data_IF_212211126616
#
_entry.id   IF_212211126616
#
_cell.length_a   1.000
_cell.length_b   1.000
_cell.length_c   1.000
_cell.angle_alpha   90.00
_cell.angle_beta   90.00
_cell.angle_gamma   90.00
#
_symmetry.space_group_name_H-M   'P 1'
#
loop_
_entity.id
_entity.type
_entity.pdbx_description
1 polymer ?
#
# COMPACT_ATOMS: atom_id res chain seq x y z
N UNK A 1 -0.25 14.54 5.80
CA UNK A 1 -1.11 15.92 6.12
C UNK A 1 -2.60 15.96 5.51
N UNK A 2 -2.21 16.62 4.26
CA UNK A 2 -3.00 16.72 3.35
C UNK A 2 -4.50 15.66 3.29
N UNK A 3 -4.12 14.37 3.29
CA UNK A 3 -4.99 13.35 3.25
C UNK A 3 -6.06 13.51 4.88
N UNK A 4 -5.17 13.49 5.97
CA UNK A 4 -6.22 13.39 7.22
C UNK A 4 -6.69 15.03 6.99
N UNK A 5 -6.24 16.12 6.33
CA UNK A 5 -7.35 17.47 6.83
C UNK A 5 -8.26 16.96 5.61
N UNK A 6 -8.45 16.03 4.84
CA UNK A 6 -9.36 15.58 3.98
C UNK A 6 -10.74 14.72 4.60
N UNK A 7 -10.06 13.94 5.12
CA UNK A 7 -10.95 13.25 6.20
C UNK A 7 -11.82 13.80 6.98
N UNK A 8 -11.35 15.38 7.72
CA UNK A 8 -11.94 16.05 8.56
C UNK A 8 -11.08 15.77 9.58
N UNK A 9 -10.50 15.85 10.20
CA UNK A 9 -9.35 16.07 11.34
C UNK A 9 -8.92 17.07 11.75
N UNK A 10 -8.62 17.26 12.72
CA UNK A 10 -8.67 18.84 12.57
C UNK A 10 -6.79 19.25 12.85
N UNK A 11 -6.92 20.76 12.49
CA UNK A 11 -5.42 20.68 11.86
C UNK A 11 -4.01 20.23 12.64
N UNK A 12 -3.67 20.51 13.94
CA UNK A 12 -2.63 19.60 14.91
C UNK A 12 -2.71 18.41 14.68
N UNK A 13 -3.47 17.29 15.16
CA UNK A 13 -3.91 15.84 14.79
C UNK A 13 -3.28 15.47 13.19
N UNK A 14 -3.87 16.63 12.04
CA UNK A 14 -3.43 16.25 11.08
C UNK A 14 -1.89 16.39 10.88
N UNK A 15 -1.37 17.25 11.62
CA UNK A 15 0.51 17.34 11.21
C UNK A 15 0.89 16.33 12.71
N UNK A 16 0.39 16.18 13.69
CA UNK A 16 0.78 14.94 14.28
C UNK A 16 1.22 13.38 13.50
N UNK A 17 -0.05 13.01 13.28
CA UNK A 17 0.00 11.81 11.99
C UNK A 17 0.44 12.04 11.17
N UNK A 18 0.47 13.32 10.78
CA UNK A 18 0.98 13.49 9.22
C UNK A 18 3.06 13.26 9.21
N UNK A 19 3.31 13.73 10.59
CA UNK A 19 5.00 13.49 10.99
C UNK A 19 5.29 11.88 11.36
N UNK A 20 3.93 11.47 11.74
CA UNK A 20 4.56 9.92 12.54
C UNK A 20 4.34 9.21 11.52
N UNK A 21 3.54 9.24 10.17
CA UNK A 21 3.46 8.71 9.15
C UNK A 21 4.94 8.34 8.57
N UNK A 22 5.21 9.74 8.28
CA UNK A 22 6.65 10.14 7.03
C UNK A 22 8.25 9.48 7.99
N UNK A 23 8.01 9.54 9.38
CA UNK A 23 9.02 9.05 10.32
C UNK A 23 9.00 7.62 10.87
N UNK A 24 8.03 7.36 10.32
CA UNK A 24 7.82 5.41 10.55
C UNK A 24 9.20 4.73 10.05
N UNK A 25 9.64 3.76 11.75
CA UNK A 25 10.69 2.93 11.09
C UNK A 25 10.42 2.35 9.94
N UNK A 26 9.53 1.99 9.53
CA UNK A 26 9.62 1.51 7.74
C UNK A 26 10.31 2.01 6.99
N UNK A 27 9.93 3.44 7.01
CA UNK A 27 10.09 4.25 6.11
C UNK A 27 11.78 4.43 5.98
N UNK A 28 12.34 5.15 7.17
CA UNK A 28 13.81 4.96 7.25
C UNK A 28 14.33 3.84 6.75
N UNK A 29 14.05 3.09 7.32
CA UNK A 29 14.99 1.71 7.20
C UNK A 29 14.92 1.22 5.45
N UNK A 30 13.74 2.14 4.63
CA UNK A 30 13.67 1.28 3.51
C UNK A 30 14.73 2.65 2.66
N UNK A 31 15.12 3.46 3.13
CA UNK A 31 15.39 4.45 2.11
C UNK A 31 17.16 4.13 2.33
N UNK A 32 17.44 3.09 2.80
CA UNK A 32 19.08 2.94 3.35
C UNK A 32 18.78 2.13 1.91
N UNK A 33 18.44 1.24 1.64
CA UNK A 33 18.64 -0.01 0.46
C UNK A 33 17.69 -0.51 -0.58
N UNK A 34 16.31 -0.24 -0.20
CA UNK A 34 15.01 -0.04 -1.13
C UNK A 34 14.14 1.26 -1.46
N UNK A 35 14.80 2.27 -1.72
CA UNK A 35 14.12 3.53 -2.44
C UNK A 35 12.90 3.50 -2.85
N UNK A 36 12.04 2.61 -3.88
CA UNK A 36 11.10 2.82 -4.58
C UNK A 36 10.24 2.31 -3.16
N UNK A 37 10.32 0.86 -2.15
CA UNK A 37 9.36 0.77 -1.43
C UNK A 37 9.08 1.42 -0.22
N UNK A 38 10.11 2.99 -0.11
CA UNK A 38 10.33 3.72 0.37
C UNK A 38 9.35 4.74 0.32
N UNK A 39 8.83 4.76 -0.98
CA UNK A 39 7.86 5.84 -1.52
C UNK A 39 6.53 5.80 -1.42
N UNK A 40 6.09 5.57 -0.08
CA UNK A 40 4.67 5.79 0.82
C UNK A 40 3.95 6.77 1.09
N UNK A 41 4.32 7.67 0.18
CA UNK A 41 3.73 9.28 -0.16
C UNK A 41 2.23 9.13 -0.63
N UNK A 42 2.26 8.27 -1.06
CA UNK A 42 0.88 7.91 -2.03
C UNK A 42 0.07 6.86 -1.20
N UNK A 43 -0.09 5.97 -0.85
CA UNK A 43 -0.25 5.61 0.44
C UNK A 43 -1.76 5.81 1.13
N UNK A 44 -1.38 6.74 1.61
CA UNK A 44 -2.45 7.92 2.57
C UNK A 44 -3.97 8.07 1.33
N UNK A 45 -3.67 8.51 -0.17
CA UNK A 45 -4.09 8.92 -1.15
C UNK A 45 -4.76 7.37 -1.71
N UNK A 46 -4.20 6.15 -1.79
CA UNK A 46 -4.89 4.92 -2.09
C UNK A 46 -5.99 4.71 -0.76
N UNK A 47 -5.84 4.96 0.09
CA UNK A 47 -7.09 5.10 1.28
C UNK A 47 -7.91 5.84 0.97
N UNK A 48 -7.32 7.34 0.60
CA UNK A 48 -8.66 8.14 0.63
C UNK A 48 -9.69 7.80 -0.89
N UNK A 49 -8.66 7.27 -1.87
CA UNK A 49 -9.50 6.84 -3.08
C UNK A 49 -10.38 5.74 -2.81
N UNK A 50 -10.09 4.85 -1.95
CA UNK A 50 -10.92 3.68 -1.33
C UNK A 50 -12.23 3.95 -0.46
N UNK A 51 -12.02 5.20 0.65
CA UNK A 51 -12.85 6.10 1.23
C UNK A 51 -13.99 6.83 0.42
N UNK A 52 -13.48 7.31 -0.43
CA UNK A 52 -14.35 7.87 -0.95
C UNK A 52 -15.36 7.35 -1.92
N UNK A 53 -15.08 6.39 -3.03
CA UNK A 53 -15.20 5.18 -3.60
C UNK A 53 -17.02 4.53 -2.70
N UNK A 54 -15.87 4.28 -1.12
CA UNK A 54 -17.44 3.91 -0.33
C UNK A 54 -18.51 4.63 0.32
N UNK A 55 -18.39 5.57 0.42
CA UNK A 55 -18.97 7.04 0.71
C UNK A 55 -19.70 7.81 0.04
N UNK A 56 -19.09 7.79 -1.66
CA UNK A 56 -20.17 8.28 -2.44
C UNK A 56 -20.15 7.67 -4.07
N UNK A 57 -21.21 7.36 -4.17
CA UNK A 57 -21.87 6.46 -5.21
C UNK A 57 -21.75 6.87 -6.54
N UNK A 58 -21.73 8.30 -6.42
CA UNK A 58 -21.63 9.38 -7.82
C UNK A 58 -20.15 9.36 -7.68
N UNK A 59 -19.36 9.22 -6.83
CA UNK A 59 -17.92 9.70 -6.81
C UNK A 59 -17.09 9.28 -8.30
N UNK A 60 -16.34 9.87 -9.33
CA UNK A 60 -16.00 9.39 -10.28
C UNK A 60 -16.22 8.87 -11.12
N UNK A 61 -18.13 9.00 -11.08
CA UNK A 61 -18.72 8.41 -11.92
C UNK A 61 -18.84 8.95 -13.56
N UNK A 62 -18.53 8.26 -14.78
CA UNK A 62 -18.16 8.51 -15.85
C UNK A 62 -19.97 9.02 -16.54
N UNK A 63 -19.76 10.51 -17.11
CA UNK A 63 -20.64 11.00 -17.32
C UNK A 63 -20.46 12.72 -17.71
N UNK A 64 -21.57 13.44 -18.10
CA UNK A 64 -21.65 14.72 -18.25
C UNK A 64 -20.94 16.00 -17.66
N UNK A 65 -21.52 15.41 -16.12
CA UNK A 65 -20.99 16.18 -15.09
C UNK A 65 -19.05 15.66 -14.46
N UNK A 66 -18.58 14.57 -14.96
CA UNK A 66 -17.12 14.20 -14.66
C UNK A 66 -16.13 15.27 -13.98
N UNK A 67 -16.30 16.40 -15.67
CA UNK A 67 -14.94 17.20 -15.53
C UNK A 67 -15.21 18.34 -14.97
N UNK A 68 -16.61 18.50 -14.09
CA UNK A 68 -17.23 19.69 -13.61
C UNK A 68 -16.94 19.36 -11.71
N UNK A 69 -16.69 18.05 -11.77
CA UNK A 69 -16.44 18.01 -10.07
C UNK A 69 -15.03 18.04 -9.64
N UNK A 70 -14.64 18.93 -9.13
CA UNK A 70 -12.98 18.66 -8.76
C UNK A 70 -12.17 17.69 -7.85
N UNK A 71 -13.35 17.12 -7.50
CA UNK A 71 -12.95 15.60 -6.78
C UNK A 71 -12.52 14.50 -7.51
N UNK A 72 -13.18 14.64 -8.76
CA UNK A 72 -12.80 13.60 -9.90
C UNK A 72 -11.26 14.19 -10.65
N UNK A 73 -10.81 15.80 -10.28
CA UNK A 73 -10.00 16.01 -10.97
C UNK A 73 -8.83 15.67 -9.87
N UNK A 74 -9.05 15.50 -8.86
CA UNK A 74 -7.97 14.94 -7.62
C UNK A 74 -8.10 13.56 -7.79
N UNK A 75 -8.87 12.87 -8.18
CA UNK A 75 -9.02 11.79 -7.98
C UNK A 75 -7.67 11.26 -9.34
N UNK A 76 -8.07 11.58 -10.60
CA UNK A 76 -6.93 11.62 -11.09
C UNK A 76 -5.40 11.56 -11.63
N UNK A 77 -5.30 13.05 -10.12
CA UNK A 77 -4.28 13.58 -10.38
C UNK A 77 -3.82 12.54 -9.29
N UNK A 78 -4.09 11.95 -8.26
CA UNK A 78 -4.08 10.84 -7.87
C UNK A 78 -3.64 9.33 -8.24
N UNK A 79 -4.14 9.37 -9.16
CA UNK A 79 -4.19 7.94 -10.00
C UNK A 79 -2.98 7.85 -10.29
N UNK A 80 -2.62 9.39 -11.17
CA UNK A 80 -1.74 9.45 -11.74
C UNK A 80 -0.01 9.20 -11.04
N UNK A 81 0.06 10.31 -9.87
CA UNK A 81 0.95 10.08 -8.90
C UNK A 81 1.03 8.54 -8.68
N UNK A 82 -0.28 8.02 -7.65
CA UNK A 82 -0.01 6.14 -7.61
C UNK A 82 0.76 5.45 -8.61
N UNK A 83 0.34 6.02 -10.09
CA UNK A 83 1.05 5.39 -11.14
C UNK A 83 2.27 5.21 -11.21
N UNK A 84 2.97 6.65 -11.00
CA UNK A 84 4.17 6.70 -11.14
C UNK A 84 5.17 6.68 -10.33
N UNK A 85 4.49 6.21 -9.20
CA UNK A 85 5.13 6.68 -8.18
C UNK A 85 6.58 5.53 -7.75
N UNK A 86 7.05 5.31 -9.27
CA UNK A 86 8.71 4.74 -8.80
C UNK A 86 8.50 2.99 -9.11
N UNK A 87 7.33 2.23 -8.72
CA UNK A 87 7.30 1.17 -8.50
C UNK A 87 6.05 0.61 -8.70
N UNK A 88 5.80 -0.62 -9.14
CA UNK A 88 4.50 -0.99 -9.83
C UNK A 88 3.46 -1.67 -8.76
N UNK A 89 4.01 -2.12 -6.96
CA UNK A 89 3.55 -2.38 -6.03
C UNK A 89 2.22 -1.70 -5.54
N UNK A 90 2.68 -0.23 -5.31
CA UNK A 90 1.58 0.80 -4.94
C UNK A 90 0.32 1.12 -6.02
N UNK A 91 0.78 0.93 -6.99
CA UNK A 91 -0.23 0.79 -7.87
C UNK A 91 -1.24 -0.27 -7.93
N UNK A 92 -0.53 -1.79 -8.00
CA UNK A 92 -0.84 -2.98 -7.71
C UNK A 92 -1.66 -3.10 -6.12
N UNK A 93 -1.39 -2.89 -5.22
CA UNK A 93 -2.21 -2.68 -4.12
C UNK A 93 -3.57 -2.00 -3.65
N UNK A 94 -2.79 -0.68 -4.33
CA UNK A 94 -4.22 0.46 -4.51
C UNK A 94 -5.69 -0.36 -5.35
N UNK A 95 -5.25 -1.02 -6.54
CA UNK A 95 -5.95 -1.63 -7.37
C UNK A 95 -6.74 -2.69 -6.72
N UNK A 96 -5.66 -3.70 -6.03
CA UNK A 96 -6.26 -4.67 -4.78
C UNK A 96 -7.44 -4.52 -3.87
N UNK A 97 -7.15 -3.15 -3.25
CA UNK A 97 -7.98 -2.81 -2.53
C UNK A 97 -9.36 -1.74 -2.77
N UNK A 98 -8.88 -1.22 -4.15
CA UNK A 98 -10.03 -0.95 -4.66
C UNK A 98 -11.36 -1.81 -5.04
N UNK A 99 -10.74 -3.27 -5.42
CA UNK A 99 -11.30 -4.17 -5.57
C UNK A 99 -12.54 -5.03 -4.63
N UNK A 100 -11.26 -4.87 -3.53
CA UNK A 100 -11.78 -5.26 -2.06
C UNK A 100 -12.76 -4.42 -1.83
N UNK A 101 -12.57 -3.48 -1.82
CA UNK A 101 -13.82 -2.01 -1.79
C UNK A 101 -14.65 -2.25 -2.55
N UNK A 102 -14.65 -2.78 -4.01
CA UNK A 102 -15.86 -2.83 -4.99
C UNK A 102 -16.59 -3.92 -4.46
N UNK A 103 -15.65 -5.03 -4.07
CA UNK A 103 -16.75 -6.26 -3.49
C UNK A 103 -18.02 -6.28 -2.13
N UNK A 104 -17.19 -5.50 -1.13
CA UNK A 104 -17.87 -5.30 0.15
C UNK A 104 -18.54 -4.38 -0.46
N UNK A 105 -18.84 -3.38 -1.46
CA UNK A 105 -20.02 -2.58 -2.12
C UNK A 105 -20.79 -3.19 -2.23
N UNK A 106 -20.79 -4.16 -3.34
CA UNK A 106 -21.87 -5.58 -4.13
C UNK A 106 -22.30 -6.42 -3.43
N UNK A 107 -21.33 -6.85 -1.86
CA UNK A 107 -22.02 -7.43 -1.02
C UNK A 107 -22.96 -6.93 -0.19
N UNK A 108 -22.69 -5.62 0.11
CA UNK A 108 -23.79 -4.88 1.03
C UNK A 108 -24.94 -4.44 0.44
N UNK A 109 -24.54 -3.95 -0.89
CA UNK A 109 -25.90 -3.52 -1.37
C UNK A 109 -26.57 -4.29 -2.38
N UNK A 110 -26.27 -5.59 -2.65
CA UNK A 110 -26.67 -6.16 -3.24
C UNK A 110 -26.70 -6.21 -5.08
N UNK A 111 -26.25 -5.31 -5.48
CA UNK A 111 -25.63 -4.71 -6.59
C UNK A 111 -24.44 -4.09 -7.10
N UNK A 112 -24.45 -3.96 -8.67
CA UNK A 112 -22.96 -3.70 -9.44
C UNK A 112 -22.92 -2.11 -8.87
N UNK A 113 -23.75 -1.28 -9.10
CA UNK A 113 -23.25 -0.14 -9.18
C UNK A 113 -22.95 0.93 -8.48
N UNK A 114 -22.74 0.64 -6.95
CA UNK A 114 -21.80 1.03 -6.08
C UNK A 114 -20.35 0.79 -6.29
N UNK A 115 -20.01 -0.65 -7.03
CA UNK A 115 -18.48 -0.57 -7.75
C UNK A 115 -18.17 0.29 -8.46
N UNK A 116 -19.18 0.56 -9.66
CA UNK A 116 -18.59 1.77 -10.39
C UNK A 116 -17.27 2.51 -10.48
N UNK A 117 -17.73 3.48 -9.34
CA UNK A 117 -16.26 4.32 -8.84
C UNK A 117 -15.12 3.60 -8.57
N UNK A 118 -14.92 2.61 -8.16
CA UNK A 118 -13.91 1.74 -7.51
C UNK A 118 -13.31 1.17 -8.99
N UNK A 119 -13.85 0.98 -10.14
CA UNK A 119 -14.04 0.22 -11.44
C UNK A 119 -13.07 1.21 -12.29
N UNK A 120 -13.99 2.87 -11.97
CA UNK A 120 -13.33 3.83 -12.84
C UNK A 120 -12.17 4.39 -12.68
N UNK A 121 -11.71 4.32 -10.87
CA UNK A 121 -10.29 4.63 -10.35
C UNK A 121 -9.44 3.09 -10.27
N UNK A 122 -9.28 2.18 -10.44
CA UNK A 122 -8.84 1.35 -11.68
C UNK A 122 -8.59 1.97 -12.53
N UNK A 123 -9.61 1.75 -13.49
CA UNK A 123 -9.47 1.51 -14.82
C UNK A 123 -8.29 3.30 -15.33
N UNK A 124 -8.41 4.01 -14.27
CA UNK A 124 -7.35 5.61 -14.30
C UNK A 124 -6.45 5.43 -14.21
N UNK A 125 -5.87 4.25 -12.97
CA UNK A 125 -4.61 4.14 -12.73
C UNK A 125 -3.92 3.17 -13.43
N UNK A 126 -4.57 2.16 -14.06
CA UNK A 126 -3.81 1.46 -15.39
C UNK A 126 -3.62 2.24 -16.66
N UNK A 127 -4.72 2.92 -16.61
CA UNK A 127 -4.20 4.00 -18.15
C UNK A 127 -3.10 4.70 -17.89
N UNK A 128 -2.91 5.22 -16.92
CA UNK A 128 -1.42 6.01 -16.25
C UNK A 128 -0.52 5.03 -16.25
N UNK A 129 -0.57 3.55 -16.35
CA UNK A 129 0.80 3.03 -16.13
C UNK A 129 0.72 2.31 -17.49
N UNK A 130 -0.09 2.19 -18.69
CA UNK A 130 0.50 2.29 -20.35
C UNK A 130 1.16 2.39 -20.19
N UNK A 131 1.89 3.83 -20.17
CA UNK A 131 3.28 5.04 -21.15
C UNK A 131 4.23 3.89 -20.75
N UNK A 132 4.64 3.54 -19.12
CA UNK A 132 5.61 2.99 -18.53
C UNK A 132 5.86 1.37 -19.01
N UNK A 133 4.93 0.84 -19.34
CA UNK A 133 5.00 -0.73 -19.91
C UNK A 133 5.08 -0.47 -21.57
N UNK A 134 4.45 0.48 -21.83
CA UNK A 134 4.14 0.34 -23.62
C UNK A 134 5.35 0.18 -24.32
N UNK A 135 6.74 0.80 -23.71
CA UNK A 135 8.28 0.49 -24.66
C UNK A 135 8.81 -1.07 -24.12
N UNK A 136 8.20 -1.61 -23.23
CA UNK A 136 8.62 -3.01 -22.80
C UNK A 136 8.07 -4.47 -23.72
N UNK A 137 6.10 -3.76 -23.87
CA UNK A 137 5.56 -4.62 -24.72
C UNK A 137 5.91 -4.53 -26.55
N UNK A 138 6.06 -2.95 -26.75
CA UNK A 138 7.14 -2.83 -28.22
C UNK A 138 8.31 -3.58 -28.82
N UNK A 139 9.12 -3.08 -27.73
CA UNK A 139 10.41 -4.40 -27.82
C UNK A 139 10.62 -5.52 -27.70
N UNK A 140 9.01 -6.24 -27.08
CA UNK A 140 8.96 -7.43 -27.50
C UNK A 140 8.25 -8.12 -28.65
N UNK A 141 7.41 -7.10 -29.33
CA UNK A 141 6.44 -7.31 -30.52
C UNK A 141 7.36 -7.03 -32.07
N UNK A 142 8.55 -6.08 -31.74
CA UNK A 142 9.67 -5.69 -32.74
C UNK A 142 10.65 -6.91 -33.01
N UNK A 143 10.79 -7.83 -31.82
CA UNK A 143 11.62 -8.80 -31.61
C UNK A 143 12.91 -7.81 -31.22
N UNK A 144 13.15 -6.90 -31.14
CA UNK A 144 14.22 -6.17 -29.95
C UNK A 144 14.62 -6.75 -28.76
N UNK A 145 15.68 -7.89 -28.91
CA UNK A 145 15.31 -8.78 -27.53
C UNK A 145 15.46 -7.79 -26.31
N UNK A 146 14.90 -7.70 -25.25
CA UNK A 146 15.15 -7.83 -24.20
C UNK A 146 15.11 -8.69 -23.23
N UNK A 147 16.76 -8.81 -22.93
CA UNK A 147 17.52 -9.99 -22.16
C UNK A 147 16.69 -10.05 -20.16
N UNK A 148 15.31 -9.43 -20.69
CA UNK A 148 14.68 -9.72 -19.50
C UNK A 148 14.08 -10.90 -19.56
N UNK A 149 15.16 -12.06 -19.82
CA UNK A 149 14.19 -13.67 -20.14
C UNK A 149 14.19 -14.00 -18.90
N UNK A 150 15.35 -13.93 -17.94
CA UNK A 150 15.65 -14.63 -16.84
C UNK A 150 14.87 -13.60 -15.54
N UNK A 151 13.73 -13.75 -15.69
CA UNK A 151 12.61 -12.88 -14.35
C UNK A 151 13.26 -13.83 -12.88
N UNK A 152 13.47 -13.13 -12.23
CA UNK A 152 14.71 -13.65 -10.49
C UNK A 152 13.77 -14.82 -10.32
N UNK A 153 13.49 -16.23 -10.56
CA UNK A 153 13.35 -17.37 -9.58
C UNK A 153 13.16 -17.01 -8.26
N UNK A 154 11.87 -16.56 -7.70
CA UNK A 154 11.93 -16.40 -6.13
C UNK A 154 11.81 -18.00 -5.74
N UNK A 155 12.22 -18.55 -5.12
CA UNK A 155 11.83 -19.54 -4.39
C UNK A 155 10.88 -19.69 -3.39
N UNK A 156 9.70 -20.62 -3.39
CA UNK A 156 8.11 -20.69 -2.49
C UNK A 156 8.81 -20.19 -1.66
N UNK A 157 10.00 -20.44 -0.21
CA UNK A 157 10.28 -20.12 0.89
C UNK A 157 10.81 -18.95 0.61
N UNK A 158 11.10 -18.01 -0.11
CA UNK A 158 11.53 -16.50 -0.32
C UNK A 158 10.17 -16.14 -0.04
N UNK A 159 9.14 -16.73 -0.17
CA UNK A 159 7.58 -16.23 -0.14
C UNK A 159 7.35 -16.69 1.74
N UNK A 160 7.60 -17.46 2.35
CA UNK A 160 7.80 -17.11 3.79
C UNK A 160 8.68 -16.55 4.34
N UNK A 161 9.89 -16.65 4.07
CA UNK A 161 11.07 -15.10 4.47
C UNK A 161 10.49 -13.81 4.51
N UNK A 162 10.01 -13.62 3.63
CA UNK A 162 9.56 -11.87 3.43
C UNK A 162 8.18 -11.60 3.25
N UNK A 163 7.46 -12.64 4.07
CA UNK A 163 6.08 -12.15 4.24
C UNK A 163 6.38 -11.66 5.90
N UNK A 164 5.23 -10.52 5.59
CA UNK A 164 4.50 -10.02 6.54
C UNK A 164 4.10 -11.15 7.46
N UNK A 165 4.55 -10.82 8.76
CA UNK A 165 3.82 -11.75 9.56
C UNK A 165 3.10 -10.95 10.85
N UNK A 166 1.93 -11.35 11.33
CA UNK A 166 1.52 -10.61 12.57
C UNK A 166 1.73 -10.81 13.62
N UNK A 167 2.71 -11.41 13.89
CA UNK A 167 4.21 -11.25 15.03
C UNK A 167 4.58 -9.98 14.47
N UNK A 168 5.42 -10.11 13.57
CA UNK A 168 5.83 -8.32 13.45
C UNK A 168 5.29 -7.28 13.13
N UNK A 169 4.08 -7.40 13.13
CA UNK A 169 3.46 -5.92 13.31
C UNK A 169 3.12 -5.76 15.20
N UNK A 170 3.01 -6.76 15.86
CA UNK A 170 2.89 -6.19 17.35
C UNK A 170 4.06 -6.41 18.23
N UNK A 171 5.26 -7.42 17.77
CA UNK A 171 6.34 -7.43 18.40
C UNK A 171 7.75 -6.67 17.58
N UNK A 172 8.04 -5.57 18.73
CA UNK A 172 8.97 -4.70 18.44
C UNK A 172 10.21 -5.54 18.45
N UNK A 173 11.21 -5.63 17.42
CA UNK A 173 12.56 -6.10 17.47
C UNK A 173 13.58 -6.03 18.38
N UNK A 174 13.31 -4.44 18.90
CA UNK A 174 14.25 -4.08 20.18
C UNK A 174 13.40 -4.36 21.38
N UNK A 175 12.52 -5.04 21.34
CA UNK A 175 11.67 -5.59 23.13
C UNK A 175 11.07 -4.54 24.22
N UNK A 176 10.88 -3.84 23.12
CA UNK A 176 10.56 -1.80 24.00
C UNK A 176 11.61 -1.51 25.24
N UNK A 177 13.05 -1.53 24.53
CA UNK A 177 14.14 -1.61 25.12
C UNK A 177 13.66 -2.35 26.44
N UNK A 178 13.35 -3.45 26.62
CA UNK A 178 13.27 -4.34 27.88
C UNK A 178 14.14 -5.37 27.56
N UNK A 179 15.31 -5.30 28.08
CA UNK A 179 16.62 -6.41 27.39
C UNK A 179 16.03 -8.01 27.55
N UNK A 180 15.42 -8.59 28.47
CA UNK A 180 14.86 -10.09 28.54
C UNK A 180 13.65 -10.18 27.83
N UNK A 181 12.70 -8.91 27.18
CA UNK A 181 12.09 -9.34 26.29
C UNK A 181 12.94 -9.42 24.52
N UNK A 182 13.80 -8.47 24.45
CA UNK A 182 14.70 -8.42 23.17
C UNK A 182 15.18 -9.69 23.03
N UNK A 183 15.70 -10.48 24.03
CA UNK A 183 16.11 -11.87 23.89
C UNK A 183 14.94 -13.04 23.63
N UNK A 184 14.03 -13.08 24.38
CA UNK A 184 12.99 -13.87 24.30
C UNK A 184 12.37 -13.27 22.59
N UNK A 185 12.01 -11.90 22.08
CA UNK A 185 11.74 -11.68 20.74
C UNK A 185 13.11 -12.19 19.59
N UNK A 186 14.33 -12.10 19.75
CA UNK A 186 15.12 -12.61 18.92
C UNK A 186 15.27 -13.66 19.09
N UNK A 187 15.05 -14.56 19.95
CA UNK A 187 14.71 -16.39 20.09
C UNK A 187 13.99 -16.58 19.18
N UNK A 188 12.71 -15.87 19.33
CA UNK A 188 11.99 -16.30 18.43
C UNK A 188 11.82 -16.30 17.11
N UNK A 189 12.61 -15.06 16.54
CA UNK A 189 12.44 -14.91 15.11
C UNK A 189 13.71 -15.69 14.86
N UNK A 190 14.93 -16.42 15.47
CA UNK A 190 15.75 -17.19 15.22
C UNK A 190 15.42 -18.64 15.11
N UNK A 191 14.72 -19.11 15.81
CA UNK A 191 13.60 -20.46 15.59
C UNK A 191 12.93 -20.85 14.77
N UNK A 192 12.94 -19.29 14.01
CA UNK A 192 11.48 -19.45 12.99
C UNK A 192 12.16 -19.30 11.26
N UNK A 193 13.90 -19.06 11.84
CA UNK A 193 14.61 -18.80 10.65
C UNK A 193 14.45 -20.58 10.00
N UNK A 194 15.05 -20.39 8.31
CA UNK A 194 15.60 -21.33 7.66
C UNK A 194 16.67 -21.06 7.21
N UNK A 195 17.37 -22.47 6.75
CA UNK A 195 18.28 -22.91 5.89
C UNK A 195 18.40 -22.21 4.92
N UNK A 196 17.91 -21.23 4.16
CA UNK A 196 17.95 -20.29 2.94
C UNK A 196 17.69 -18.93 3.79
N UNK A 197 17.75 -18.58 4.90
CA UNK A 197 17.45 -17.49 5.05
C UNK A 197 17.31 -17.16 6.59
N UNK A 198 17.65 -16.01 7.52
CA UNK A 198 16.78 -15.36 8.66
C UNK A 198 15.20 -14.86 8.84
N UNK A 199 14.64 -15.29 9.34
CA UNK A 199 13.24 -14.86 9.34
C UNK A 199 13.52 -13.41 10.10
N UNK A 200 14.36 -13.38 10.76
CA UNK A 200 14.60 -11.70 11.07
C UNK A 200 15.41 -10.88 10.19
N UNK A 201 14.27 -10.53 9.17
CA UNK A 201 14.89 -9.20 8.14
C UNK A 201 14.12 -7.96 8.16
N UNK A 202 14.05 -7.34 6.62
CA UNK A 202 13.68 -6.25 7.18
C UNK A 202 12.26 -6.33 7.07
N UNK A 203 11.43 -7.24 7.34
CA UNK A 203 10.01 -7.10 7.75
C UNK A 203 9.82 -6.84 9.22
N UNK A 204 10.73 -7.59 9.44
CA UNK A 204 10.57 -7.60 11.10
C UNK A 204 10.67 -5.88 11.64
N UNK A 205 10.59 -5.12 10.76
CA UNK A 205 10.84 -3.38 11.10
C UNK A 205 9.03 -2.78 10.93
N UNK A 206 7.99 -3.80 10.69
CA UNK A 206 6.90 -3.48 10.43
C UNK A 206 6.01 -3.46 11.40
N UNK A 207 6.90 -3.06 12.26
CA UNK A 207 5.87 -3.39 13.85
C UNK A 207 5.61 -1.56 13.72
N UNK A 208 3.79 -1.73 14.29
CA UNK A 208 2.94 -0.95 14.26
C UNK A 208 3.08 0.19 15.47
N UNK A 209 4.10 0.03 16.26
CA UNK A 209 3.91 0.81 17.21
C UNK A 209 2.77 0.21 18.85
N UNK A 210 2.99 0.93 20.12
CA UNK A 210 2.14 0.69 20.90
C UNK A 210 0.76 1.57 20.68
N UNK A 211 0.73 2.70 19.99
CA UNK A 211 -0.22 3.15 19.62
C UNK A 211 -0.88 2.83 18.07
N UNK A 212 0.03 2.39 17.62
CA UNK A 212 -0.91 1.29 15.84
C UNK A 212 -1.34 0.15 16.36
N UNK A 213 -0.83 -0.83 17.62
CA UNK A 213 -1.32 -1.93 17.84
C UNK A 213 -2.83 -1.21 18.88
N UNK A 214 -2.57 -0.71 19.45
CA UNK A 214 -3.77 -0.66 20.15
C UNK A 214 -5.19 -0.07 19.35
N UNK A 215 -4.72 0.92 18.01
CA UNK A 215 -5.89 1.36 16.90
C UNK A 215 -6.38 -0.22 16.18
N UNK A 216 -5.24 -1.02 15.85
CA UNK A 216 -5.37 -2.18 15.43
C UNK A 216 -6.44 -3.01 16.05
N UNK A 217 -5.97 -3.26 17.49
CA UNK A 217 -6.97 -3.77 18.04
C UNK A 217 -8.76 -3.36 18.09
N UNK A 218 -8.34 -1.94 18.49
CA UNK A 218 -9.78 -1.25 18.06
C UNK A 218 -10.21 -1.34 16.83
N UNK A 219 -9.67 -1.88 15.80
CA UNK A 219 -10.25 -1.78 14.45
C UNK A 219 -10.85 -3.67 13.90
N UNK A 220 -10.99 -4.28 15.44
CA UNK A 220 -10.68 -6.04 14.73
C UNK A 220 -12.24 -6.24 15.97
N UNK A 221 -12.42 -5.21 17.17
CA UNK A 221 -13.21 -5.79 18.20
C UNK A 221 -14.45 -4.87 18.21
#
# INVERSE_FOLDING_TARGET
>A
YTVFRMVGMRRWLSYGFGMTFGLCAYVQQRLGGHMMLAAVEFVPFSVLLCLWCAEDPNFNKPGKGFFKNKRNWLALAMAWGIANNGAAYYPYFTCFFLCVTALCLMLRDHAWKPAVPCLVTIGEIVAWMVPDFFPMVLGKLVGVGSTITNGVYRSPVGADIYSLRISSLLLSPNGFGIGKLTRWIQRYFQILSTDEGPMYNENSYGYLGIMGIIGFLFLIL
#
